data_IF_910613309549
#
_entry.id   IF_910613309549
#
_cell.length_a   1.000
_cell.length_b   1.000
_cell.length_c   1.000
_cell.angle_alpha   90.00
_cell.angle_beta   90.00
_cell.angle_gamma   90.00
#
_symmetry.space_group_name_H-M   'P 1'
#
loop_
_entity.id
_entity.type
_entity.pdbx_description
1 polymer ?
#
# COMPACT_ATOMS: atom_id res chain seq x y z
N UNK A 1 3.07 -32.92 -8.46
CA UNK A 1 1.47 -32.38 -7.62
C UNK A 1 1.41 -31.28 -8.37
N UNK A 2 -0.25 -31.01 -9.14
CA UNK A 2 -0.71 -30.11 -9.82
C UNK A 2 -0.08 -28.45 -9.19
N UNK A 3 0.19 -27.47 -10.32
CA UNK A 3 0.33 -25.96 -9.81
C UNK A 3 -0.52 -26.03 -8.61
N UNK A 4 -1.38 -25.98 -9.34
CA UNK A 4 -2.94 -25.12 -8.67
C UNK A 4 -3.18 -26.14 -7.28
N UNK A 5 -3.04 -27.18 -6.91
CA UNK A 5 -3.06 -27.81 -5.44
C UNK A 5 -2.09 -27.02 -4.80
N UNK A 6 -1.06 -27.44 -5.24
CA UNK A 6 0.02 -26.42 -4.39
C UNK A 6 -0.37 -25.16 -3.85
N UNK A 7 -1.00 -24.20 -4.43
CA UNK A 7 -1.29 -22.83 -4.16
C UNK A 7 -2.31 -22.94 -3.13
N UNK A 8 -3.39 -23.85 -3.35
CA UNK A 8 -4.47 -23.96 -2.64
C UNK A 8 -4.25 -24.61 -1.24
N UNK A 9 -3.31 -25.07 -1.03
CA UNK A 9 -3.06 -25.65 0.52
C UNK A 9 -2.00 -25.01 0.95
N UNK A 10 -0.81 -23.96 0.42
CA UNK A 10 -0.24 -22.88 1.50
C UNK A 10 -1.65 -21.46 1.70
N UNK A 11 -2.37 -21.89 0.57
CA UNK A 11 -3.49 -20.25 0.73
C UNK A 11 -4.31 -21.21 1.90
N UNK A 12 -4.58 -22.25 2.59
CA UNK A 12 -5.08 -23.06 3.20
C UNK A 12 -4.30 -22.99 4.91
N UNK A 13 -2.91 -23.11 4.76
CA UNK A 13 -2.06 -22.75 5.67
C UNK A 13 -1.84 -21.51 6.45
N UNK A 14 -2.23 -20.35 4.96
CA UNK A 14 -1.77 -18.94 5.84
C UNK A 14 -3.30 -18.12 6.42
N UNK A 15 -4.57 -18.72 5.36
CA UNK A 15 -5.87 -18.96 6.67
C UNK A 15 -6.40 -19.41 7.78
N UNK A 16 -5.48 -20.83 8.04
CA UNK A 16 -5.42 -21.41 9.58
C UNK A 16 -4.83 -20.74 10.37
N UNK A 17 -3.42 -19.84 10.01
CA UNK A 17 -3.08 -19.57 10.81
C UNK A 17 -3.98 -18.10 11.79
N UNK A 18 -4.47 -17.31 10.05
CA UNK A 18 -4.95 -16.20 10.31
C UNK A 18 -6.44 -16.41 11.33
N UNK A 19 -7.45 -17.60 10.95
CA UNK A 19 -8.31 -17.70 12.25
C UNK A 19 -8.17 -18.43 13.47
N UNK A 20 -6.75 -18.94 13.64
CA UNK A 20 -6.16 -19.32 14.99
C UNK A 20 -5.61 -18.09 15.63
N UNK A 21 -5.21 -16.73 14.83
CA UNK A 21 -4.83 -15.86 15.48
C UNK A 21 -5.46 -14.63 15.08
N UNK A 22 -7.03 -14.44 15.10
CA UNK A 22 -7.68 -13.45 14.62
C UNK A 22 -7.30 -11.82 15.05
N UNK A 23 -6.77 -11.80 16.24
CA UNK A 23 -5.64 -10.72 16.18
C UNK A 23 -4.90 -10.11 15.12
N UNK A 24 -4.47 -10.27 14.16
CA UNK A 24 -3.61 -10.15 13.23
C UNK A 24 -4.67 -9.17 12.42
N UNK A 25 -6.07 -9.59 12.65
CA UNK A 25 -7.25 -8.62 11.54
C UNK A 25 -7.35 -7.20 12.19
N UNK A 26 -6.53 -7.09 13.63
CA UNK A 26 -6.73 -5.58 14.07
C UNK A 26 -5.43 -4.30 13.91
N UNK A 27 -4.39 -5.26 13.24
CA UNK A 27 -3.32 -4.07 12.87
C UNK A 27 -3.66 -3.35 11.66
N UNK A 28 -4.32 -3.64 10.34
CA UNK A 28 -4.54 -3.26 9.40
C UNK A 28 -5.90 -2.43 9.76
N UNK A 29 -6.65 -2.42 10.83
CA UNK A 29 -7.59 -1.59 11.26
C UNK A 29 -7.07 -0.05 12.11
N UNK A 30 -6.25 -0.66 13.02
CA UNK A 30 -5.14 0.60 13.66
C UNK A 30 -4.54 1.12 12.99
N UNK A 31 -3.76 0.88 11.21
CA UNK A 31 -3.24 1.56 10.77
C UNK A 31 -3.95 2.15 9.93
N UNK A 32 -4.77 2.01 9.45
CA UNK A 32 -6.46 3.13 9.04
C UNK A 32 -6.50 4.07 9.76
N UNK A 33 -7.09 3.50 10.80
CA UNK A 33 -7.49 4.45 11.72
C UNK A 33 -6.55 5.76 12.09
N UNK A 34 -5.16 4.99 11.89
CA UNK A 34 -3.98 6.15 12.18
C UNK A 34 -3.56 6.75 10.96
N UNK A 35 -3.58 6.61 9.65
CA UNK A 35 -3.94 6.84 8.01
C UNK A 35 -4.77 8.12 8.31
N UNK A 36 -6.59 7.55 8.90
CA UNK A 36 -7.28 8.29 8.95
C UNK A 36 -6.58 9.81 9.78
N UNK A 37 -6.63 9.87 10.82
CA UNK A 37 -6.13 10.88 11.81
C UNK A 37 -4.88 11.65 11.21
N UNK A 38 -4.14 11.22 10.66
CA UNK A 38 -2.98 12.22 9.61
C UNK A 38 -3.86 12.53 8.67
N UNK A 39 -4.57 11.85 8.00
CA UNK A 39 -5.36 12.99 6.82
C UNK A 39 -6.56 13.76 6.76
N UNK A 40 -6.90 13.56 8.70
CA UNK A 40 -8.01 14.88 8.96
C UNK A 40 -6.63 15.80 9.82
N UNK A 41 -5.70 15.43 10.22
CA UNK A 41 -4.76 16.09 10.41
C UNK A 41 -4.56 17.52 9.52
N UNK A 42 -4.18 16.51 8.19
CA UNK A 42 -3.74 17.39 7.09
C UNK A 42 -4.00 17.83 6.20
N UNK A 43 -5.85 17.62 6.45
CA UNK A 43 -6.93 18.02 5.83
C UNK A 43 -7.51 19.11 6.70
N UNK A 44 -7.14 19.56 7.65
CA UNK A 44 -8.16 20.72 8.60
C UNK A 44 -7.38 21.73 8.13
N UNK A 45 -6.32 22.32 7.84
CA UNK A 45 -6.40 24.23 7.22
C UNK A 45 -7.14 24.23 5.93
N UNK A 46 -7.07 23.16 5.47
CA UNK A 46 -8.12 23.14 3.70
C UNK A 46 -9.41 23.64 4.13
N UNK A 47 -10.03 22.71 5.15
CA UNK A 47 -11.29 22.58 5.38
C UNK A 47 -11.74 23.78 6.32
N UNK A 48 -10.58 24.32 7.44
CA UNK A 48 -10.98 25.72 7.96
C UNK A 48 -10.09 26.92 7.11
N UNK A 49 -10.14 27.15 6.08
CA UNK A 49 -9.62 27.83 5.34
C UNK A 49 -10.94 29.06 4.71
N UNK A 50 -10.23 30.54 4.77
CA UNK A 50 -11.36 31.33 5.44
C UNK A 50 -11.73 31.39 3.95
N UNK A 51 -12.84 31.27 3.67
CA UNK A 51 -13.74 31.59 2.23
C UNK A 51 -14.91 32.51 2.15
N UNK A 52 -15.35 33.37 3.44
CA UNK A 52 -16.41 33.85 3.81
C UNK A 52 -17.35 34.00 4.03
N UNK A 53 -17.66 32.33 3.54
CA UNK A 53 -19.04 31.48 4.06
C UNK A 53 -18.82 30.66 5.59
N UNK A 54 -20.14 30.29 6.00
CA UNK A 54 -20.16 29.38 7.06
C UNK A 54 -19.62 27.70 6.83
N UNK A 55 -18.97 27.26 7.49
CA UNK A 55 -18.31 26.33 7.71
C UNK A 55 -18.98 25.06 7.21
N UNK A 56 -20.11 24.82 7.56
CA UNK A 56 -20.77 23.68 7.53
C UNK A 56 -21.85 24.09 5.98
N UNK A 57 -21.71 25.05 5.20
CA UNK A 57 -22.61 25.69 3.97
C UNK A 57 -22.20 24.76 2.51
N UNK A 58 -22.85 24.25 2.12
CA UNK A 58 -22.51 24.22 0.19
C UNK A 58 -21.76 25.01 -0.01
N UNK A 59 -21.65 26.59 0.09
CA UNK A 59 -20.99 27.70 -0.97
C UNK A 59 -19.71 27.52 0.12
N UNK A 60 -19.62 26.70 1.23
CA UNK A 60 -17.90 27.20 1.65
C UNK A 60 -17.42 26.03 0.72
N UNK A 61 -17.76 25.02 1.04
CA UNK A 61 -17.58 23.59 0.18
C UNK A 61 -17.22 23.61 -1.23
N UNK A 62 -18.29 24.11 -1.91
CA UNK A 62 -18.09 24.86 -3.77
C UNK A 62 -16.52 25.94 -3.84
N UNK A 63 -16.62 26.81 -2.58
CA UNK A 63 -15.32 27.75 -2.87
C UNK A 63 -14.25 27.16 -3.29
N UNK A 64 -13.98 26.12 -1.92
CA UNK A 64 -12.53 25.55 -2.33
C UNK A 64 -12.72 24.37 -2.94
N UNK A 65 -13.59 24.11 -3.45
CA UNK A 65 -13.81 22.99 -4.61
C UNK A 65 -13.10 23.59 -6.35
N UNK A 66 -13.55 24.86 -6.33
CA UNK A 66 -13.17 25.80 -7.23
C UNK A 66 -12.17 26.25 -7.21
N UNK A 67 -11.54 26.67 -6.36
CA UNK A 67 -9.89 26.64 -6.07
C UNK A 67 -8.71 25.86 -6.03
N UNK A 68 -9.22 24.81 -5.32
CA UNK A 68 -8.58 23.70 -6.12
C UNK A 68 -8.63 23.03 -7.80
N UNK A 69 -9.31 23.19 -7.88
CA UNK A 69 -10.11 22.88 -9.31
C UNK A 69 -8.91 23.98 -10.27
N UNK A 70 -9.18 25.03 -10.11
CA UNK A 70 -8.25 26.61 -10.70
C UNK A 70 -6.56 26.06 -10.30
N UNK A 71 -6.50 25.58 -9.30
CA UNK A 71 -5.18 25.15 -9.07
C UNK A 71 -4.70 24.28 -9.82
N UNK A 72 -5.44 23.51 -10.45
CA UNK A 72 -5.21 22.13 -11.47
C UNK A 72 -5.21 22.90 -13.00
N UNK A 73 -6.48 23.47 -13.22
CA UNK A 73 -6.55 24.06 -14.43
C UNK A 73 -5.91 25.03 -14.73
N UNK A 74 -5.44 25.77 -14.50
CA UNK A 74 -4.62 26.61 -14.81
C UNK A 74 -3.53 26.91 -15.51
N UNK A 75 -3.67 26.84 -17.20
CA UNK A 75 -2.65 26.74 -18.19
C UNK A 75 -1.25 27.35 -17.60
N UNK A 76 -0.02 27.30 -17.41
CA UNK A 76 0.92 27.23 -17.20
C UNK A 76 1.20 28.99 -18.45
N UNK A 77 1.01 29.88 -17.53
CA UNK A 77 1.25 31.31 -18.81
C UNK A 77 2.29 31.35 -18.59
N UNK A 78 2.91 31.27 -20.00
CA UNK A 78 4.20 32.09 -20.53
C UNK A 78 4.72 33.22 -20.34
N UNK A 79 5.52 33.55 -19.20
CA UNK A 79 6.31 34.19 -19.23
C UNK A 79 7.56 33.96 -19.33
N UNK A 80 8.36 34.61 -20.07
CA UNK A 80 9.48 34.21 -21.23
C UNK A 80 10.58 34.42 -20.30
N UNK A 81 10.58 34.66 -18.96
CA UNK A 81 11.84 34.71 -18.27
C UNK A 81 12.48 33.98 -17.18
N UNK A 82 11.99 32.85 -17.62
CA UNK A 82 12.78 31.78 -16.24
C UNK A 82 14.04 30.82 -16.25
N UNK A 83 14.93 30.97 -15.67
CA UNK A 83 16.17 29.84 -15.66
C UNK A 83 15.96 28.41 -15.73
N UNK A 84 16.61 27.92 -16.17
CA UNK A 84 16.66 26.52 -16.20
C UNK A 84 16.12 25.86 -14.90
N UNK A 85 16.89 26.22 -13.45
CA UNK A 85 16.35 25.99 -12.16
C UNK A 85 15.02 25.97 -11.92
N UNK A 86 14.49 27.54 -12.05
CA UNK A 86 12.50 27.32 -12.29
C UNK A 86 12.48 26.90 -12.84
N UNK A 87 12.70 25.98 -14.06
CA UNK A 87 12.02 24.89 -14.77
C UNK A 87 11.98 23.66 -14.69
N UNK A 88 13.19 23.44 -13.41
CA UNK A 88 13.30 21.62 -12.96
C UNK A 88 12.86 21.88 -11.79
N UNK A 89 12.58 23.12 -11.47
CA UNK A 89 11.69 23.38 -9.97
C UNK A 89 10.19 23.13 -10.15
N UNK A 90 9.60 23.91 -11.09
CA UNK A 90 7.88 23.96 -11.55
C UNK A 90 7.71 22.72 -12.09
N UNK A 91 8.61 22.17 -13.03
CA UNK A 91 8.33 20.50 -13.22
C UNK A 91 8.11 19.67 -12.04
N UNK A 92 9.18 19.25 -11.21
CA UNK A 92 8.72 18.49 -10.10
C UNK A 92 7.55 18.56 -9.26
N UNK A 93 7.80 19.55 -8.99
CA UNK A 93 6.06 20.11 -8.46
C UNK A 93 4.73 20.61 -9.55
N UNK A 94 4.75 19.74 -10.26
CA UNK A 94 3.08 19.57 -11.47
C UNK A 94 2.87 20.92 -11.94
N UNK A 95 3.82 22.21 -11.97
CA UNK A 95 3.51 22.93 -13.22
C UNK A 95 2.75 24.42 -12.65
N UNK A 96 2.40 24.10 -11.07
CA UNK A 96 1.17 25.59 -10.61
C UNK A 96 1.92 26.33 -9.91
N UNK A 97 2.31 27.69 -10.47
CA UNK A 97 2.57 28.92 -9.81
C UNK A 97 2.10 29.30 -8.78
N UNK A 98 1.11 28.23 -7.92
CA UNK A 98 0.38 29.01 -6.65
C UNK A 98 1.20 28.08 -5.78
N UNK A 99 2.17 27.18 -6.16
CA UNK A 99 3.21 26.32 -5.14
C UNK A 99 4.20 27.31 -4.55
N UNK A 100 4.75 28.05 -5.25
CA UNK A 100 5.68 29.17 -4.59
C UNK A 100 5.05 30.24 -3.86
N UNK A 101 3.79 30.94 -4.43
CA UNK A 101 3.49 31.66 -3.78
C UNK A 101 2.81 31.47 -2.44
N UNK A 102 2.60 30.04 -2.07
CA UNK A 102 2.40 29.27 -0.34
C UNK A 102 3.55 28.00 -0.29
N UNK A 103 4.78 28.61 0.11
CA UNK A 103 6.00 27.35 -0.22
C UNK A 103 5.13 26.64 1.34
N UNK A 104 4.48 27.26 2.23
CA UNK A 104 3.91 26.43 3.32
C UNK A 104 2.66 25.14 2.81
N UNK A 105 2.22 25.46 2.09
CA UNK A 105 1.26 24.47 1.38
C UNK A 105 2.00 23.35 1.01
N UNK A 106 3.22 23.22 0.53
CA UNK A 106 4.00 22.10 -0.32
C UNK A 106 4.87 21.96 0.49
N UNK A 107 5.49 22.47 1.60
CA UNK A 107 5.72 21.89 3.01
C UNK A 107 4.57 20.94 3.74
N UNK A 108 3.83 21.95 4.04
CA UNK A 108 2.95 20.54 4.50
C UNK A 108 2.11 19.37 4.08
N UNK A 109 2.28 19.26 2.41
CA UNK A 109 1.95 17.94 1.58
C UNK A 109 3.48 17.19 1.76
N UNK A 110 4.42 17.65 1.31
CA UNK A 110 5.30 17.22 1.81
C UNK A 110 5.37 16.26 2.91
N UNK A 111 5.42 16.79 3.89
CA UNK A 111 5.53 16.48 5.54
C UNK A 111 4.49 15.04 5.48
N UNK A 112 3.30 15.49 5.32
CA UNK A 112 2.13 14.86 4.97
C UNK A 112 2.71 13.52 4.30
N UNK A 113 3.16 13.48 3.56
CA UNK A 113 3.52 12.38 2.40
C UNK A 113 4.59 11.35 3.06
N UNK A 114 5.77 12.19 3.74
CA UNK A 114 6.74 11.18 4.57
C UNK A 114 6.18 10.73 5.79
N UNK A 115 5.12 12.04 6.55
CA UNK A 115 4.68 11.00 7.80
C UNK A 115 4.06 9.77 7.15
N UNK A 116 3.13 9.93 6.39
CA UNK A 116 1.87 8.90 6.01
C UNK A 116 2.88 7.42 5.51
N UNK A 117 4.00 7.65 4.77
CA UNK A 117 5.03 6.86 4.53
C UNK A 117 5.18 6.17 5.59
N UNK A 118 6.00 7.16 6.48
CA UNK A 118 6.73 6.57 8.14
C UNK A 118 6.07 5.76 8.75
N UNK A 119 4.55 6.16 8.76
CA UNK A 119 3.77 5.55 9.73
C UNK A 119 2.91 4.32 9.10
N UNK A 120 2.74 4.38 7.60
CA UNK A 120 2.40 3.04 6.67
C UNK A 120 3.39 1.89 7.13
N UNK A 121 4.75 2.04 6.88
CA UNK A 121 5.95 1.38 7.50
C UNK A 121 5.92 0.92 8.96
N UNK A 122 5.84 1.69 9.53
CA UNK A 122 5.97 1.47 10.86
C UNK A 122 4.92 0.19 11.17
N UNK A 123 3.28 0.71 11.07
CA UNK A 123 2.15 -0.12 11.24
C UNK A 123 2.75 -1.44 10.64
N UNK A 124 3.15 -1.62 9.41
CA UNK A 124 3.40 -2.84 8.66
C UNK A 124 4.79 -3.46 9.62
N UNK A 125 5.61 -3.07 10.06
CA UNK A 125 6.81 -3.47 10.93
C UNK A 125 6.18 -4.61 11.58
N UNK A 126 5.53 -3.73 12.48
CA UNK A 126 4.61 -4.11 14.14
C UNK A 126 3.44 -5.43 13.60
N UNK A 127 3.34 -5.33 12.31
CA UNK A 127 2.17 -6.38 11.94
C UNK A 127 2.77 -7.47 11.54
N UNK A 128 3.94 -7.39 10.52
CA UNK A 128 4.64 -8.54 10.34
C UNK A 128 5.54 -9.37 11.40
N UNK A 129 5.82 -8.76 12.12
CA UNK A 129 6.74 -8.85 13.10
C UNK A 129 5.59 -10.15 14.22
N UNK A 130 4.48 -9.60 14.42
CA UNK A 130 3.60 -10.39 14.99
C UNK A 130 3.08 -11.62 13.73
N UNK A 131 2.78 -11.08 12.57
CA UNK A 131 2.39 -12.21 11.66
C UNK A 131 3.65 -13.49 11.97
N UNK A 132 5.27 -13.16 11.64
CA UNK A 132 6.25 -14.24 12.16
C UNK A 132 6.09 -15.04 13.77
N UNK A 133 5.71 -14.46 14.46
CA UNK A 133 5.54 -15.20 16.08
C UNK A 133 4.07 -16.06 15.56
N UNK A 134 3.15 -15.71 15.15
CA UNK A 134 1.87 -16.06 14.97
C UNK A 134 2.44 -17.53 14.26
N UNK A 135 3.29 -17.46 12.78
CA UNK A 135 3.87 -18.53 11.96
C UNK A 135 4.31 -19.56 13.09
N UNK A 136 4.86 -19.11 13.98
CA UNK A 136 6.26 -19.57 14.97
C UNK A 136 4.96 -20.60 16.21
N UNK A 137 3.51 -20.18 16.06
CA UNK A 137 3.10 -20.92 17.13
C UNK A 137 3.04 -19.88 18.31
N UNK A 138 3.24 -18.85 18.25
CA UNK A 138 3.29 -17.88 19.54
C UNK A 138 2.09 -16.97 19.46
N UNK A 139 1.24 -16.51 20.88
CA UNK A 139 0.17 -15.68 20.37
C UNK A 139 0.51 -14.46 20.09
N UNK A 140 -0.55 -13.78 19.38
CA UNK A 140 -0.23 -12.47 19.03
C UNK A 140 -0.54 -11.49 19.84
N UNK A 141 0.27 -10.20 20.14
CA UNK A 141 0.34 -9.00 20.90
C UNK A 141 0.51 -7.84 20.46
N UNK A 142 -0.56 -6.87 20.12
CA UNK A 142 -0.57 -5.73 19.91
C UNK A 142 0.59 -4.66 20.30
N UNK A 143 0.71 -4.58 21.75
CA UNK A 143 1.73 -4.11 22.06
C UNK A 143 2.80 -4.43 22.11
N UNK A 144 3.34 -5.64 21.92
CA UNK A 144 4.65 -6.42 21.70
C UNK A 144 5.38 -5.76 19.95
N UNK A 145 4.32 -6.01 19.05
CA UNK A 145 4.18 -5.71 17.86
C UNK A 145 5.07 -4.04 17.51
N UNK A 146 3.99 -3.38 18.46
CA UNK A 146 4.31 -1.90 18.24
C UNK A 146 5.58 -1.96 18.90
N UNK A 147 6.10 -2.24 19.69
CA UNK A 147 7.37 -2.26 20.99
C UNK A 147 8.49 -2.38 19.89
N UNK A 148 8.38 -3.74 18.92
CA UNK A 148 9.51 -3.89 18.21
C UNK A 148 9.77 -2.91 17.10
N UNK A 149 8.28 -2.22 16.44
CA UNK A 149 8.40 -1.44 15.74
C UNK A 149 9.31 -0.04 16.40
N UNK A 150 9.14 0.57 17.33
CA UNK A 150 9.31 1.42 17.94
C UNK A 150 10.77 1.09 18.75
N UNK A 151 11.63 -0.29 18.46
CA UNK A 151 12.68 -0.22 18.94
C UNK A 151 13.73 -0.13 17.58
N UNK A 152 13.28 -0.30 16.13
CA UNK A 152 13.48 0.03 14.57
C UNK A 152 13.02 0.90 14.47
N UNK A 153 12.73 2.22 14.64
CA UNK A 153 12.62 3.50 14.18
C UNK A 153 13.42 4.05 13.47
N UNK A 154 14.54 4.04 13.58
CA UNK A 154 15.54 4.66 13.05
C UNK A 154 15.59 3.79 11.26
N UNK A 155 15.78 2.28 11.20
CA UNK A 155 15.39 1.47 10.31
C UNK A 155 14.10 2.24 9.22
N UNK A 156 13.03 1.82 9.80
CA UNK A 156 11.75 2.38 9.55
C UNK A 156 11.89 3.96 9.23
N UNK A 157 12.06 4.41 9.75
CA UNK A 157 12.57 6.15 9.50
C UNK A 157 13.40 6.42 8.10
N UNK A 158 14.47 5.62 7.69
CA UNK A 158 15.40 5.62 6.90
C UNK A 158 14.74 4.97 5.63
N UNK A 159 14.35 4.11 5.95
CA UNK A 159 13.76 3.49 4.46
C UNK A 159 12.52 3.95 4.20
N UNK A 160 11.03 4.95 4.72
CA UNK A 160 10.10 5.34 4.47
C UNK A 160 10.60 6.66 3.72
N UNK A 161 11.61 7.43 4.11
CA UNK A 161 12.28 8.55 3.69
C UNK A 161 12.68 8.16 2.21
N UNK A 162 13.59 6.63 1.94
CA UNK A 162 14.29 6.35 0.87
C UNK A 162 13.11 5.73 -0.29
N UNK A 163 12.19 5.00 -0.01
CA UNK A 163 11.00 4.76 -0.16
C UNK A 163 10.57 5.98 -0.89
N UNK A 164 9.41 6.90 -0.01
CA UNK A 164 8.79 8.06 -0.32
C UNK A 164 9.80 8.60 -1.81
N UNK A 165 10.99 9.04 -1.60
CA UNK A 165 11.70 9.86 -2.23
C UNK A 165 11.98 9.26 -3.96
N UNK A 166 12.10 7.77 -3.97
CA UNK A 166 11.81 6.88 -5.09
C UNK A 166 10.32 6.92 -5.51
N UNK A 167 9.61 6.34 -5.06
CA UNK A 167 8.17 6.40 -5.39
C UNK A 167 7.81 8.02 -6.33
N UNK A 168 7.95 9.15 -5.11
CA UNK A 168 8.20 10.99 -5.97
C UNK A 168 8.87 10.64 -7.11
N UNK A 169 9.90 10.29 -7.19
CA UNK A 169 10.81 10.43 -8.50
C UNK A 169 10.41 9.57 -9.31
N UNK A 170 9.91 8.97 -9.25
CA UNK A 170 9.24 7.86 -10.59
C UNK A 170 8.02 8.58 -10.81
N UNK A 171 7.16 9.03 -9.80
CA UNK A 171 5.92 9.71 -10.54
C UNK A 171 6.32 10.87 -10.99
N UNK A 172 6.95 11.81 -10.91
CA UNK A 172 7.83 13.57 -11.53
C UNK A 172 7.89 12.63 -12.94
N UNK A 173 8.63 11.61 -12.98
CA UNK A 173 9.37 11.21 -14.29
C UNK A 173 7.94 10.86 -15.06
N UNK A 174 6.96 9.93 -14.68
CA UNK A 174 6.11 9.68 -15.22
C UNK A 174 4.72 10.88 -15.59
N UNK A 175 5.00 11.74 -15.06
CA UNK A 175 4.10 12.92 -15.78
C UNK A 175 4.81 13.82 -16.37
N UNK A 176 6.18 13.89 -16.92
CA UNK A 176 6.70 14.75 -17.56
C UNK A 176 7.01 13.71 -19.01
N UNK A 177 6.62 12.65 -19.31
CA UNK A 177 7.08 12.18 -20.70
C UNK A 177 5.87 11.70 -21.18
N UNK A 178 6.02 11.62 -22.72
CA UNK A 178 5.06 11.18 -23.49
C UNK A 178 4.62 10.11 -23.43
N UNK A 179 3.85 9.32 -24.14
CA UNK A 179 3.15 7.79 -23.96
C UNK A 179 3.88 6.76 -23.82
N UNK A 180 5.30 6.66 -24.65
CA UNK A 180 5.95 5.57 -24.42
C UNK A 180 6.93 6.00 -22.88
N UNK A 181 7.58 7.33 -22.63
CA UNK A 181 7.80 7.34 -21.53
C UNK A 181 7.14 6.84 -20.35
N UNK A 182 5.84 7.40 -20.08
CA UNK A 182 4.81 6.87 -19.23
C UNK A 182 4.86 5.16 -19.22
N UNK A 183 4.78 4.65 -20.80
CA UNK A 183 5.58 2.69 -20.31
C UNK A 183 6.52 2.59 -19.62
N UNK A 184 7.89 3.08 -20.02
CA UNK A 184 8.96 3.09 -19.70
C UNK A 184 8.96 3.48 -17.98
N UNK A 185 8.24 4.57 -17.29
CA UNK A 185 8.57 4.37 -16.26
C UNK A 185 7.19 4.26 -15.33
N UNK A 186 6.32 3.05 -16.16
CA UNK A 186 5.68 2.38 -15.13
C UNK A 186 6.34 1.25 -14.97
N UNK A 187 7.04 0.79 -15.96
CA UNK A 187 8.15 -0.31 -16.16
C UNK A 187 9.10 -0.53 -14.82
N UNK A 188 9.39 0.65 -14.44
CA UNK A 188 10.57 1.09 -13.70
C UNK A 188 10.06 1.12 -12.37
N UNK A 189 8.26 1.61 -12.28
CA UNK A 189 7.71 1.46 -10.64
C UNK A 189 7.36 0.04 -10.69
N UNK A 190 7.04 -0.66 -11.76
CA UNK A 190 6.61 -2.21 -11.44
C UNK A 190 7.85 -3.16 -11.20
N UNK A 191 9.09 -2.73 -11.32
CA UNK A 191 10.55 -3.38 -11.01
C UNK A 191 10.85 -2.71 -9.15
N UNK A 192 10.64 -1.51 -8.81
CA UNK A 192 10.80 -1.20 -7.69
C UNK A 192 9.54 -1.72 -7.01
N UNK A 193 8.14 -1.74 -7.19
CA UNK A 193 7.86 -2.73 -6.66
C UNK A 193 8.05 -4.18 -6.05
N UNK A 194 7.75 -4.76 -7.01
CA UNK A 194 8.70 -6.27 -7.17
C UNK A 194 9.67 -6.47 -6.53
N UNK A 195 10.94 -5.26 -6.43
CA UNK A 195 11.66 -5.53 -5.57
C UNK A 195 12.16 -5.30 -3.98
N UNK A 196 10.56 -4.40 -3.69
CA UNK A 196 10.45 -3.72 -2.33
C UNK A 196 9.56 -5.09 -1.62
N UNK A 197 9.18 -5.86 -2.38
CA UNK A 197 7.98 -6.82 -2.06
C UNK A 197 8.38 -7.49 -0.74
N UNK A 198 9.51 -7.88 -0.27
CA UNK A 198 10.03 -8.87 1.23
C UNK A 198 10.89 -7.66 1.73
N UNK A 199 10.60 -6.00 1.77
CA UNK A 199 11.52 -4.95 2.59
C UNK A 199 10.99 -5.13 4.14
N UNK A 200 9.60 -5.12 4.14
CA UNK A 200 8.85 -5.44 5.43
C UNK A 200 9.24 -6.72 6.15
N UNK A 201 9.56 -8.38 5.67
CA UNK A 201 10.26 -8.90 6.35
C UNK A 201 11.35 -8.99 6.80
N UNK A 202 12.01 -8.26 5.64
CA UNK A 202 13.78 -7.65 5.96
C UNK A 202 13.72 -7.04 7.12
N UNK A 203 13.03 -6.17 6.82
CA UNK A 203 13.10 -4.93 8.30
C UNK A 203 12.77 -5.84 9.53
N UNK A 204 12.29 -6.85 9.68
CA UNK A 204 11.75 -7.32 10.66
C UNK A 204 12.64 -8.38 11.22
N UNK A 205 13.33 -9.20 10.37
CA UNK A 205 14.42 -10.22 10.65
C UNK A 205 15.94 -9.49 10.85
N UNK A 206 16.22 -8.83 9.73
CA UNK A 206 17.87 -8.45 9.71
C UNK A 206 17.25 -6.87 10.95
N UNK A 207 17.84 -7.47 12.06
CA UNK A 207 17.54 -6.32 12.85
C UNK A 207 19.04 -5.46 12.91
N UNK A 208 20.18 -5.89 12.33
CA UNK A 208 21.53 -5.05 12.37
C UNK A 208 21.40 -3.73 11.05
N UNK A 209 20.69 -4.41 10.20
CA UNK A 209 20.70 -3.86 8.67
C UNK A 209 20.16 -2.44 8.74
N UNK A 210 20.27 -1.32 9.12
CA UNK A 210 19.72 0.11 8.56
C UNK A 210 19.74 0.97 7.48
N UNK A 211 20.28 0.48 6.61
CA UNK A 211 20.68 0.95 5.40
C UNK A 211 19.90 0.41 4.19
N UNK A 212 18.78 1.34 3.56
CA UNK A 212 18.11 1.19 2.50
C UNK A 212 18.35 0.53 1.67
N UNK A 213 19.45 0.47 0.89
CA UNK A 213 20.07 -0.42 0.17
C UNK A 213 20.54 -1.62 0.12
N UNK A 214 20.87 -1.47 1.09
CA UNK A 214 21.16 -3.11 1.08
C UNK A 214 19.83 -4.03 1.68
N UNK A 215 18.84 -3.17 2.51
CA UNK A 215 18.08 -3.57 2.81
C UNK A 215 17.21 -4.30 1.35
N UNK A 216 17.21 -3.12 0.39
CA UNK A 216 16.81 -3.65 -0.91
C UNK A 216 17.59 -4.66 -1.94
N UNK A 217 18.62 -5.14 -1.57
CA UNK A 217 19.58 -6.16 -2.20
C UNK A 217 18.58 -7.04 -1.45
N UNK A 218 18.65 -7.38 -0.05
CA UNK A 218 18.14 -8.63 0.23
C UNK A 218 17.19 -8.88 -0.05
N UNK A 219 16.00 -8.13 0.08
CA UNK A 219 14.53 -8.18 -0.66
C UNK A 219 14.53 -8.39 -2.29
N UNK A 220 15.53 -8.10 -3.05
CA UNK A 220 15.47 -8.64 -4.58
C UNK A 220 16.17 -9.95 -4.37
N UNK A 221 17.56 -10.69 -3.79
CA UNK A 221 17.57 -11.36 -3.96
C UNK A 221 16.51 -12.49 -3.25
N UNK A 222 15.93 -12.63 -1.92
CA UNK A 222 14.59 -13.16 -1.94
C UNK A 222 14.06 -13.46 -2.82
N UNK A 223 13.18 -12.50 -3.12
CA UNK A 223 12.85 -12.36 -4.86
C UNK A 223 12.84 -13.06 -6.09
N UNK A 224 14.75 -13.39 -6.32
CA UNK A 224 15.08 -14.26 -7.17
C UNK A 224 14.61 -15.81 -6.88
N UNK A 225 14.84 -15.66 -5.88
CA UNK A 225 14.74 -16.90 -5.00
C UNK A 225 13.24 -17.82 -5.08
N UNK A 226 12.22 -16.86 -4.90
CA UNK A 226 11.21 -17.01 -4.89
C UNK A 226 10.01 -16.55 -5.80
N UNK A 227 10.83 -16.05 -6.68
CA UNK A 227 9.63 -15.75 -8.08
C UNK A 227 8.52 -16.27 -8.18
N UNK A 228 8.61 -17.46 -8.61
CA UNK A 228 7.67 -18.07 -9.52
C UNK A 228 6.57 -18.66 -8.46
N UNK A 229 6.74 -18.81 -6.98
CA UNK A 229 5.82 -19.32 -5.47
C UNK A 229 5.22 -18.26 -5.62
N UNK A 230 6.26 -16.67 -5.70
CA UNK A 230 5.56 -15.12 -5.09
C UNK A 230 4.42 -15.51 -6.27
N UNK A 231 4.54 -15.67 -7.54
CA UNK A 231 3.49 -15.37 -8.77
C UNK A 231 2.14 -16.12 -8.52
N UNK A 232 2.78 -17.08 -8.59
CA UNK A 232 1.50 -18.58 -8.27
C UNK A 232 0.56 -17.65 -7.44
N UNK A 233 0.78 -17.63 -5.87
CA UNK A 233 0.43 -17.39 -4.84
C UNK A 233 -0.18 -16.23 -4.84
N UNK A 234 -0.30 -14.68 -5.86
CA UNK A 234 -0.38 -13.65 -5.36
C UNK A 234 -1.00 -13.56 -6.82
N UNK A 235 -1.64 -14.69 -7.63
CA UNK A 235 -2.26 -14.62 -8.78
C UNK A 235 -3.45 -15.65 -8.15
N UNK A 236 -3.28 -16.11 -7.44
CA UNK A 236 -4.19 -17.59 -6.58
C UNK A 236 -4.79 -17.00 -5.64
N UNK A 237 -4.16 -15.74 -5.00
CA UNK A 237 -5.18 -15.02 -4.03
C UNK A 237 -6.14 -13.97 -4.51
N UNK A 238 -5.52 -13.48 -5.64
CA UNK A 238 -6.54 -12.24 -6.53
C UNK A 238 -7.80 -12.98 -7.19
N UNK A 239 -7.31 -14.45 -7.67
CA UNK A 239 -8.48 -14.99 -8.43
C UNK A 239 -9.21 -15.79 -7.54
N UNK A 240 -8.93 -15.99 -6.10
CA UNK A 240 -9.93 -16.16 -5.06
C UNK A 240 -10.74 -15.27 -4.78
N UNK A 241 -10.22 -13.78 -4.69
CA UNK A 241 -10.61 -12.46 -4.13
C UNK A 241 -12.21 -12.16 -5.42
N UNK A 242 -11.29 -12.45 -6.90
CA UNK A 242 -12.61 -11.99 -7.94
C UNK A 242 -13.37 -13.56 -7.85
N UNK A 243 -13.24 -14.31 -7.88
CA UNK A 243 -14.39 -15.45 -7.98
C UNK A 243 -15.11 -15.46 -6.77
N UNK A 244 -15.23 -14.88 -5.55
CA UNK A 244 -15.89 -14.79 -4.45
C UNK A 244 -16.68 -13.15 -4.29
N UNK A 245 -15.54 -12.00 -5.31
CA UNK A 245 -16.72 -10.81 -5.58
C UNK A 245 -17.33 -10.58 -6.45
N UNK A 246 -16.91 -11.32 -7.64
CA UNK A 246 -17.13 -10.88 -9.57
C UNK A 246 -19.48 -11.39 -9.20
N UNK A 247 -19.33 -12.30 -8.27
CA UNK A 247 -20.90 -12.89 -8.29
C UNK A 247 -21.56 -11.68 -7.77
N UNK A 248 -21.45 -11.08 -6.66
CA UNK A 248 -22.22 -9.52 -6.37
C UNK A 248 -22.02 -8.16 -7.02
N UNK A 249 -20.81 -8.57 -7.44
CA UNK A 249 -20.64 -7.52 -8.69
C UNK A 249 -21.59 -7.57 -9.85
N UNK A 250 -21.65 -8.46 -10.49
CA UNK A 250 -22.95 -8.98 -11.29
C UNK A 250 -24.07 -8.91 -11.00
N UNK A 251 -24.58 -9.52 -9.34
CA UNK A 251 -25.86 -9.01 -8.97
C UNK A 251 -26.47 -7.79 -8.71
N UNK A 252 -25.70 -7.04 -8.27
CA UNK A 252 -25.80 -5.21 -7.70
C UNK A 252 -25.67 -5.06 -9.46
N UNK A 253 -25.55 -5.14 -10.55
CA UNK A 253 -25.77 -4.45 -12.00
C UNK A 253 -26.68 -5.05 -12.24
N UNK A 254 -26.76 -6.10 -12.51
CA UNK A 254 -28.38 -6.44 -12.65
C UNK A 254 -29.78 -6.03 -12.14
N UNK A 255 -29.42 -6.26 -10.55
CA UNK A 255 -30.72 -4.80 -10.15
C UNK A 255 -30.53 -3.93 -9.90
N UNK A 256 -29.54 -3.15 -10.24
CA UNK A 256 -29.26 -1.63 -10.75
C UNK A 256 -29.84 -1.56 -11.77
N UNK A 257 -29.94 -2.57 -12.95
CA UNK A 257 -30.26 -2.28 -14.25
C UNK A 257 -31.82 -2.62 -14.14
N UNK A 258 -32.57 -3.68 -13.41
CA UNK A 258 -33.71 -3.98 -13.55
C UNK A 258 -34.71 -2.90 -12.54
N UNK A 259 -34.07 -2.47 -11.53
CA UNK A 259 -34.82 -1.63 -10.79
C UNK A 259 -34.66 0.23 -11.06
N UNK A 260 -34.67 0.22 -12.45
CA UNK A 260 -34.68 1.83 -12.41
C UNK A 260 -34.63 3.26 -11.66
N UNK A 261 -35.66 3.05 -11.06
CA UNK A 261 -36.09 3.90 -9.83
C UNK A 261 -36.41 3.06 -8.74
N UNK A 262 -36.23 2.03 -8.10
CA UNK A 262 -37.04 2.01 -6.75
C UNK A 262 -35.53 1.67 -5.43
N UNK A 263 -34.30 1.46 -6.26
CA UNK A 263 -32.73 1.25 -5.34
C UNK A 263 -32.24 2.80 -5.64
N UNK A 264 -31.55 3.77 -4.48
CA UNK A 264 -30.87 4.52 -4.71
C UNK A 264 -29.53 4.23 -4.93
N UNK A 265 -28.50 4.89 -5.32
CA UNK A 265 -27.25 4.42 -6.11
C UNK A 265 -26.24 4.30 -5.09
N UNK A 266 -26.77 4.88 -4.11
CA UNK A 266 -25.63 5.15 -2.37
C UNK A 266 -26.15 3.52 -1.75
N UNK A 267 -27.73 3.05 -1.37
CA UNK A 267 -27.63 2.15 -0.96
C UNK A 267 -27.18 0.81 -1.76
N UNK A 268 -26.70 0.86 -3.25
CA UNK A 268 -26.23 -0.44 -4.23
C UNK A 268 -24.46 -0.13 -3.61
N UNK A 269 -23.93 1.06 -3.75
CA UNK A 269 -22.52 0.97 -3.30
C UNK A 269 -22.14 0.71 -1.38
N UNK A 270 -23.35 0.84 -0.74
CA UNK A 270 -22.90 0.88 0.43
C UNK A 270 -23.17 -0.73 0.65
N UNK A 271 -23.88 -1.72 -0.19
CA UNK A 271 -24.14 -3.18 -0.22
C UNK A 271 -22.95 -3.81 -0.38
N UNK A 272 -22.38 -3.10 -1.63
CA UNK A 272 -21.14 -3.56 -2.17
C UNK A 272 -19.88 -3.54 -1.37
N UNK A 273 -19.63 -2.05 -0.70
CA UNK A 273 -18.68 -2.32 0.17
C UNK A 273 -18.87 -2.89 1.63
N UNK A 274 -19.77 -2.99 1.89
CA UNK A 274 -20.52 -3.76 3.24
C UNK A 274 -19.78 -5.60 2.93
N UNK A 275 -20.32 -5.98 1.72
CA UNK A 275 -19.74 -7.63 1.24
C UNK A 275 -18.17 -7.30 0.75
N UNK A 276 -17.55 -6.77 -0.19
CA UNK A 276 -16.57 -7.03 -0.97
C UNK A 276 -15.33 -6.34 0.59
N UNK A 277 -15.33 -5.40 1.09
CA UNK A 277 -14.60 -4.48 2.40
C UNK A 277 -13.99 -5.81 2.83
N UNK A 278 -14.73 -6.59 3.95
CA UNK A 278 -14.42 -7.74 4.95
C UNK A 278 -13.59 -8.74 4.54
N UNK A 279 -14.51 -8.98 3.39
CA UNK A 279 -13.49 -10.18 1.76
C UNK A 279 -12.14 -9.57 1.81
N UNK A 280 -11.85 -9.34 0.95
CA UNK A 280 -10.76 -7.99 0.87
C UNK A 280 -9.67 -7.83 1.99
N UNK A 281 -10.39 -7.51 2.99
CA UNK A 281 -9.45 -7.13 4.45
C UNK A 281 -8.85 -8.50 4.70
N UNK A 282 -9.53 -9.79 4.93
CA UNK A 282 -9.36 -11.13 5.52
C UNK A 282 -7.88 -11.98 4.42
N UNK A 283 -8.47 -11.58 2.83
CA UNK A 283 -7.63 -12.12 2.08
C UNK A 283 -6.03 -11.09 1.99
N UNK A 284 -5.97 -10.03 2.18
CA UNK A 284 -4.95 -8.98 2.20
C UNK A 284 -3.92 -9.43 3.68
N UNK A 285 -4.83 -9.87 5.05
CA UNK A 285 -3.84 -9.93 5.81
C UNK A 285 -3.63 -11.83 5.49
N UNK A 286 -4.59 -12.56 4.91
CA UNK A 286 -4.14 -13.66 4.58
C UNK A 286 -2.53 -13.74 3.51
N UNK A 287 -2.80 -13.02 2.46
CA UNK A 287 -1.39 -12.74 1.61
C UNK A 287 0.16 -12.37 2.08
N UNK A 288 -0.14 -11.55 3.24
CA UNK A 288 0.67 -11.26 4.38
C UNK A 288 1.61 -11.75 4.94
N UNK A 289 0.72 -12.77 5.57
CA UNK A 289 1.05 -14.38 6.30
C UNK A 289 1.90 -15.31 5.35
N UNK A 290 1.24 -15.10 3.56
CA UNK A 290 1.67 -16.15 2.59
C UNK A 290 3.25 -15.50 2.38
N UNK A 291 3.45 -14.72 2.62
CA UNK A 291 4.27 -13.78 2.01
C UNK A 291 5.82 -13.61 3.16
N UNK A 292 4.91 -13.74 4.69
CA UNK A 292 6.10 -14.04 5.52
C UNK A 292 6.68 -15.58 5.54
N UNK A 293 5.60 -16.66 4.94
CA UNK A 293 6.00 -17.84 4.83
C UNK A 293 6.48 -18.17 4.20
N UNK A 294 6.68 -17.37 3.00
CA UNK A 294 7.86 -17.39 1.75
C UNK A 294 9.16 -16.94 1.89
N UNK A 295 9.35 -15.80 2.45
CA UNK A 295 10.40 -14.86 2.95
C UNK A 295 11.40 -15.80 4.33
N UNK A 296 10.17 -16.77 5.22
CA UNK A 296 11.29 -17.58 6.25
C UNK A 296 11.96 -19.02 5.59
N UNK A 297 10.80 -19.00 4.69
CA UNK A 297 11.65 -20.54 3.78
C UNK A 297 13.00 -20.01 3.03
N UNK A 298 12.79 -19.12 2.20
CA UNK A 298 13.59 -18.68 1.52
C UNK A 298 15.24 -18.29 1.91
N UNK A 299 15.02 -17.35 3.60
CA UNK A 299 16.13 -17.15 4.26
C UNK A 299 17.07 -18.04 5.33
N UNK A 300 15.85 -18.95 5.57
CA UNK A 300 16.07 -19.67 6.70
C UNK A 300 16.07 -21.30 6.71
N UNK A 301 15.35 -21.71 5.06
CA UNK A 301 15.18 -23.28 4.79
C UNK A 301 14.69 -23.70 5.80
N UNK A 302 13.69 -22.98 6.65
CA UNK A 302 13.07 -23.70 7.57
C UNK A 302 11.24 -23.40 7.23
N UNK A 303 10.71 -24.97 7.53
CA UNK A 303 9.19 -24.85 7.05
C UNK A 303 8.31 -24.64 8.49
N UNK A 304 7.93 -23.61 8.60
CA UNK A 304 6.80 -23.30 9.60
C UNK A 304 5.87 -24.25 9.61
N UNK A 305 5.72 -24.88 11.07
CA UNK A 305 5.12 -25.73 11.38
C UNK A 305 3.81 -25.85 10.89
N UNK A 306 2.99 -24.57 10.51
CA UNK A 306 1.54 -24.58 9.69
C UNK A 306 1.58 -25.28 8.47
N UNK A 307 2.79 -24.74 7.92
CA UNK A 307 2.78 -25.28 6.51
C UNK A 307 3.93 -26.69 6.06
N UNK A 308 3.02 -27.53 5.26
CA UNK A 308 3.93 -28.78 4.75
C UNK A 308 5.26 -28.25 4.37
N UNK A 309 6.06 -29.36 4.29
CA UNK A 309 7.46 -29.35 3.53
C UNK A 309 7.45 -29.71 2.50
N UNK A 310 6.44 -31.01 2.06
CA UNK A 310 6.54 -31.44 0.37
C UNK A 310 6.22 -30.22 -0.23
N UNK A 311 5.27 -29.36 0.45
CA UNK A 311 4.19 -27.97 -0.63
C UNK A 311 5.40 -27.27 -0.89
N UNK A 312 6.11 -26.77 -0.24
CA UNK A 312 7.41 -25.60 -0.28
C UNK A 312 8.45 -26.23 -0.81
N UNK A 313 9.21 -27.28 -0.77
CA UNK A 313 10.19 -28.27 -1.22
C UNK A 313 9.90 -28.33 -3.02
N UNK A 314 8.57 -28.74 -3.10
CA UNK A 314 7.95 -28.65 -4.34
C UNK A 314 7.85 -27.78 -5.56
N UNK A 315 7.43 -26.25 -4.48
CA UNK A 315 7.59 -25.28 -5.16
C UNK A 315 8.93 -24.85 -5.42
N UNK A 316 10.72 -25.28 -4.73
CA UNK A 316 11.66 -24.78 -5.33
C UNK A 316 11.83 -25.80 -5.69
N UNK A 317 11.24 -26.74 -6.63
CA UNK A 317 11.89 -27.81 -7.83
C UNK A 317 11.44 -27.48 -8.66
N UNK A 318 11.82 -25.73 -9.36
CA UNK A 318 11.88 -25.80 -10.86
C UNK A 318 13.30 -25.29 -11.01
N UNK A 319 14.08 -26.34 -11.27
CA UNK A 319 15.04 -26.51 -12.29
C UNK A 319 14.72 -25.34 -13.69
#
# INVERSE_FOLDING_TARGET
>A
MNKIKRSEKMLKAAFTVLFREKKLLLFPFIATGLALIVALFYFAPVAFYPTGHPYFSTAHWSAIGERISQSFSSPPQHSADHSVLTRVATGLTGGSHVIFQHWWITLLFAVSYFTSMFLGTFCNVAFYHEIMQAINGNAVSIQRGFQFAAMRWRAVLLWSLFAGLIGYIIRAIEQRVGIFGKLIASLIGFTWSLASIFIIPTLVRDTETTNPLQLLRHSADTLKRTWGELVIGFVGMEAVLIFFTMPFVLAIFFIGGFTHHAVSPALIFCAMFLMIFPFSWICQVANSVYRCALYIYATEGVVPGTFDKELLDSAWKVK
#
